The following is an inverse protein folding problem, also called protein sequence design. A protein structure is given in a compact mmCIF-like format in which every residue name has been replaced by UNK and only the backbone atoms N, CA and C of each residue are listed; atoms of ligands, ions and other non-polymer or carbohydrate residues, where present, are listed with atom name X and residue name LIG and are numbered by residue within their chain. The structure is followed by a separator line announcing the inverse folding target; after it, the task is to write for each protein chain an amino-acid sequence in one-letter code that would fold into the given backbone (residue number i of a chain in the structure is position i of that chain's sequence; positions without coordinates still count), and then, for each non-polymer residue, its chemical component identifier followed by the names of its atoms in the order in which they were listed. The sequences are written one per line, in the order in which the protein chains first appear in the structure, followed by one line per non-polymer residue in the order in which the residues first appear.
data_IF_218072742708
#
_entry.id   IF_218072742708
#
_cell.length_a   1.000
_cell.length_b   1.000
_cell.length_c   1.000
_cell.angle_alpha   90.00
_cell.angle_beta   90.00
_cell.angle_gamma   90.00
#
_symmetry.space_group_name_H-M   'P 1'
#
loop_
_entity.id
_entity.type
_entity.pdbx_description
1 polymer ?
#
# COMPACT_ATOMS: atom_id res chain seq x y z
N UNK A 1 -48.67 -71.14 24.69
CA UNK A 1 -47.93 -70.19 25.53
C UNK A 1 -47.27 -69.61 24.48
N UNK A 2 -47.32 -68.64 24.31
CA UNK A 2 -46.68 -67.71 23.04
C UNK A 2 -45.58 -66.63 23.52
N UNK A 3 -44.43 -66.86 22.68
CA UNK A 3 -43.67 -66.04 22.91
C UNK A 3 -43.75 -64.02 22.97
N UNK A 4 -42.90 -63.42 23.86
CA UNK A 4 -43.39 -62.01 23.32
C UNK A 4 -42.41 -61.86 22.16
N UNK A 5 -42.80 -60.59 21.42
CA UNK A 5 -42.04 -60.08 20.22
C UNK A 5 -40.83 -59.33 20.84
N UNK A 6 -39.29 -59.16 20.02
CA UNK A 6 -38.13 -58.79 20.39
C UNK A 6 -38.38 -57.08 19.61
N UNK A 7 -38.04 -56.09 20.78
CA UNK A 7 -37.63 -54.63 20.66
C UNK A 7 -36.60 -54.79 19.53
N UNK A 8 -36.90 -53.98 18.32
CA UNK A 8 -35.57 -54.02 17.52
C UNK A 8 -35.76 -51.93 17.81
N UNK A 9 -33.75 -52.16 18.54
CA UNK A 9 -33.88 -50.52 18.84
C UNK A 9 -33.11 -50.07 17.62
N UNK A 10 -33.83 -48.79 17.14
CA UNK A 10 -33.60 -48.44 15.85
C UNK A 10 -32.20 -47.11 16.74
N UNK A 11 -31.26 -47.45 16.30
CA UNK A 11 -30.13 -46.01 16.64
C UNK A 11 -30.10 -45.59 15.49
N UNK A 12 -30.61 -44.33 15.75
CA UNK A 12 -30.41 -42.87 14.85
C UNK A 12 -28.75 -42.56 14.96
N UNK A 13 -27.85 -42.69 13.81
CA UNK A 13 -26.69 -42.33 13.06
C UNK A 13 -27.00 -40.76 13.17
N UNK A 14 -27.22 -39.45 14.41
CA UNK A 14 -26.95 -38.30 13.67
C UNK A 14 -25.41 -38.12 13.48
N UNK A 15 -25.53 -37.87 12.01
CA UNK A 15 -24.38 -37.67 11.51
C UNK A 15 -24.48 -36.15 11.51
N UNK A 16 -23.23 -35.10 12.11
CA UNK A 16 -22.76 -33.98 11.83
C UNK A 16 -22.12 -33.33 11.55
N UNK A 17 -22.66 -33.20 10.62
CA UNK A 17 -22.02 -32.26 9.09
C UNK A 17 -21.26 -31.50 9.53
N UNK A 18 -19.82 -31.36 10.08
CA UNK A 18 -19.21 -30.30 10.74
C UNK A 18 -19.49 -29.14 9.15
N UNK A 19 -19.80 -28.47 9.22
CA UNK A 19 -19.45 -26.96 8.10
C UNK A 19 -18.15 -26.52 8.61
N UNK A 20 -17.02 -27.17 8.10
CA UNK A 20 -15.83 -26.41 8.26
C UNK A 20 -16.42 -24.68 7.75
N UNK A 21 -16.16 -23.89 8.05
CA UNK A 21 -16.16 -22.83 7.37
C UNK A 21 -14.41 -22.45 6.87
N UNK A 22 -14.04 -22.77 6.26
CA UNK A 22 -12.61 -22.30 5.77
C UNK A 22 -12.90 -20.62 5.86
N UNK A 23 -12.42 -19.83 7.17
CA UNK A 23 -12.39 -18.87 6.59
C UNK A 23 -10.85 -18.67 5.75
N UNK A 24 -10.72 -18.78 4.43
CA UNK A 24 -9.99 -18.50 3.86
C UNK A 24 -9.71 -17.04 3.49
N UNK A 25 -9.04 -16.26 4.72
CA UNK A 25 -8.60 -14.76 4.15
C UNK A 25 -8.13 -15.12 3.25
N UNK A 26 -8.26 -14.32 2.26
CA UNK A 26 -7.56 -13.88 0.79
C UNK A 26 -5.84 -13.95 1.43
N UNK A 27 -5.05 -14.47 1.24
CA UNK A 27 -3.58 -14.90 1.54
C UNK A 27 -2.98 -13.82 0.92
N UNK A 28 -3.74 -13.47 -0.28
CA UNK A 28 -3.03 -12.45 -1.11
C UNK A 28 -3.28 -10.85 -1.01
N UNK A 29 -4.02 -10.82 -0.42
CA UNK A 29 -4.31 -9.30 0.18
C UNK A 29 -4.03 -8.86 1.28
N UNK A 30 -3.68 -7.82 1.74
CA UNK A 30 -3.21 -7.34 2.84
C UNK A 30 -3.43 -6.17 3.35
N UNK A 31 -4.34 -5.99 4.37
CA UNK A 31 -4.77 -4.52 4.39
C UNK A 31 -4.00 -4.34 5.95
N UNK A 32 -3.63 -3.22 5.98
CA UNK A 32 -3.00 -2.43 7.04
C UNK A 32 -3.93 -0.96 7.31
N UNK A 33 -4.28 -0.72 8.89
CA UNK A 33 -4.83 0.73 9.33
C UNK A 33 -3.65 1.52 10.14
N UNK A 34 -3.72 3.31 9.72
CA UNK A 34 -2.98 3.69 9.97
C UNK A 34 -1.47 4.15 8.98
N UNK A 35 -1.22 5.27 8.84
CA UNK A 35 0.51 5.07 8.86
C UNK A 35 0.49 6.06 10.08
N UNK A 36 2.00 5.77 10.63
CA UNK A 36 2.11 6.13 11.75
C UNK A 36 3.72 7.04 11.75
N UNK A 37 2.89 8.35 11.19
CA UNK A 37 3.83 9.85 10.90
C UNK A 37 5.22 9.53 11.78
N UNK A 38 5.99 9.44 10.98
CA UNK A 38 7.05 10.04 12.30
C UNK A 38 8.03 8.53 12.85
N UNK A 39 7.13 7.57 12.84
CA UNK A 39 8.19 6.11 13.23
C UNK A 39 8.45 5.61 12.33
N UNK A 40 9.78 6.01 12.10
CA UNK A 40 11.07 4.84 11.54
C UNK A 40 11.17 3.58 12.21
N UNK A 41 11.11 2.70 12.00
CA UNK A 41 11.97 1.59 12.82
C UNK A 41 10.73 0.43 13.06
N UNK A 42 11.24 -0.29 14.17
CA UNK A 42 10.68 -1.74 14.37
C UNK A 42 9.01 -1.94 14.63
N UNK A 43 8.32 -0.67 14.63
CA UNK A 43 6.49 -0.95 14.80
C UNK A 43 6.30 -0.35 13.43
N UNK A 44 6.64 0.43 12.69
CA UNK A 44 6.35 1.00 11.31
C UNK A 44 5.68 -0.63 10.39
N UNK A 45 4.40 -0.56 10.06
CA UNK A 45 3.87 -1.75 9.75
C UNK A 45 4.01 -1.49 8.13
N UNK A 46 5.06 -3.04 8.10
CA UNK A 46 5.33 -3.04 6.92
C UNK A 46 4.15 -4.30 6.16
N UNK A 47 4.45 -3.96 4.77
CA UNK A 47 3.13 -4.52 3.82
C UNK A 47 4.14 -5.07 2.86
N UNK A 48 3.92 -6.45 3.19
CA UNK A 48 4.17 -7.55 2.40
C UNK A 48 3.45 -7.65 1.08
N UNK A 49 4.54 -7.10 -0.20
CA UNK A 49 3.88 -7.47 -1.73
C UNK A 49 4.89 -8.71 -2.17
N UNK A 50 4.04 -9.89 -2.41
CA UNK A 50 5.47 -10.39 -3.04
C UNK A 50 6.32 -11.03 -2.51
N UNK A 51 7.36 -11.40 -2.21
CA UNK A 51 8.80 -11.03 -2.27
C UNK A 51 9.45 -9.84 -1.57
N UNK A 52 8.95 -8.37 -1.80
CA UNK A 52 8.97 -7.20 -0.95
C UNK A 52 8.32 -6.59 -0.27
N UNK A 53 8.99 -5.85 1.22
CA UNK A 53 8.19 -5.38 2.11
C UNK A 53 8.04 -3.76 1.57
N UNK A 54 7.11 -3.46 1.90
CA UNK A 54 6.79 -2.03 1.73
C UNK A 54 6.60 -0.98 3.01
N UNK A 55 6.95 0.13 3.12
CA UNK A 55 6.34 0.72 4.26
C UNK A 55 6.11 2.19 3.95
N UNK A 56 5.06 3.05 4.33
CA UNK A 56 4.73 3.82 4.46
C UNK A 56 5.26 4.98 5.31
N UNK A 57 5.95 6.14 5.10
CA UNK A 57 6.44 6.69 6.14
C UNK A 57 5.96 7.90 6.78
N UNK A 58 5.53 8.34 5.61
CA UNK A 58 4.21 9.56 5.66
C UNK A 58 3.35 9.75 4.51
N UNK A 59 2.24 10.22 4.56
CA UNK A 59 1.38 10.76 3.92
C UNK A 59 0.82 12.05 4.47
N UNK A 60 0.99 13.05 3.72
CA UNK A 60 0.24 14.40 3.62
C UNK A 60 -0.13 15.42 2.48
N UNK A 61 -0.91 16.72 2.43
CA UNK A 61 -0.93 17.26 2.05
C UNK A 61 0.50 18.04 1.36
N UNK A 62 0.88 18.72 -0.15
CA UNK A 62 1.92 19.11 0.04
C UNK A 62 1.63 20.65 -0.01
N UNK A 63 2.06 21.51 0.31
CA UNK A 63 2.00 23.25 -0.16
C UNK A 63 3.03 24.23 -0.61
N UNK A 64 2.78 24.04 -2.34
CA UNK A 64 3.44 24.84 -3.29
C UNK A 64 4.81 25.95 -2.94
N UNK A 65 3.83 26.75 -2.00
CA UNK A 65 4.68 28.08 -1.38
C UNK A 65 5.69 27.78 -0.27
N UNK A 66 5.55 26.26 0.20
CA UNK A 66 6.43 26.42 1.27
C UNK A 66 7.62 25.76 0.96
N UNK A 67 8.69 25.77 1.32
CA UNK A 67 10.69 25.99 0.36
C UNK A 67 10.54 24.57 0.52
N UNK A 68 10.22 22.81 1.63
CA UNK A 68 10.53 21.75 1.52
C UNK A 68 9.23 21.39 0.48
N UNK A 69 8.28 21.63 0.60
CA UNK A 69 7.32 21.31 -0.45
C UNK A 69 7.70 21.40 -2.10
N UNK A 70 7.90 22.52 -2.28
CA UNK A 70 8.56 23.25 -3.57
C UNK A 70 9.28 22.04 -4.18
N UNK A 71 10.44 21.81 -3.42
CA UNK A 71 11.72 20.81 -3.69
C UNK A 71 10.99 19.46 -4.64
N UNK A 72 9.98 18.43 -3.53
CA UNK A 72 8.92 17.53 -4.48
C UNK A 72 8.63 18.06 -5.60
N UNK A 73 8.12 19.27 -5.66
CA UNK A 73 7.38 19.50 -7.16
C UNK A 73 8.57 19.77 -8.28
N UNK A 74 9.59 19.44 -8.09
CA UNK A 74 10.86 20.08 -9.08
C UNK A 74 10.47 18.82 -10.14
N UNK A 75 11.56 19.16 -11.29
CA UNK A 75 11.11 18.35 -12.85
C UNK A 75 9.53 17.94 -13.45
N UNK A 76 9.01 18.67 -12.74
CA UNK A 76 7.37 18.60 -13.60
C UNK A 76 7.22 18.98 -14.51
N UNK A 77 6.69 18.68 -15.82
CA UNK A 77 6.27 19.39 -17.20
C UNK A 77 5.35 20.38 -16.51
N UNK A 78 4.92 21.68 -17.28
CA UNK A 78 4.24 22.24 -17.97
C UNK A 78 2.81 21.94 -17.36
N UNK A 79 2.44 20.96 -17.66
CA UNK A 79 0.92 20.40 -18.00
C UNK A 79 0.71 19.31 -16.61
N UNK A 80 1.77 18.83 -15.97
CA UNK A 80 1.85 18.21 -14.86
C UNK A 80 1.54 19.15 -13.42
N UNK A 81 2.30 20.37 -13.72
CA UNK A 81 2.26 21.25 -12.73
C UNK A 81 0.84 22.01 -12.46
N UNK A 82 0.27 21.72 -13.69
CA UNK A 82 -1.17 22.59 -13.64
C UNK A 82 -2.39 22.01 -12.86
N UNK A 83 -2.47 21.92 -11.92
CA UNK A 83 -4.25 21.86 -10.97
C UNK A 83 -5.45 22.03 -11.48
N UNK A 84 -6.08 20.83 -11.24
CA UNK A 84 -7.71 21.39 -11.83
C UNK A 84 -8.37 22.09 -10.67
N UNK A 85 -9.39 22.65 -11.39
CA UNK A 85 -10.18 23.40 -9.80
C UNK A 85 -10.74 22.56 -9.01
N UNK A 86 -10.63 22.54 -7.93
CA UNK A 86 -10.47 21.69 -6.29
C UNK A 86 -9.30 20.57 -6.71
N UNK A 87 -8.09 20.37 -7.06
CA UNK A 87 -7.62 19.61 -6.90
C UNK A 87 -6.45 20.07 -5.85
N UNK A 88 -5.76 19.19 -5.30
CA UNK A 88 -4.45 19.89 -4.19
C UNK A 88 -3.44 18.62 -5.02
N UNK A 89 -2.09 19.11 -4.37
CA UNK A 89 -1.04 18.36 -4.54
C UNK A 89 -0.54 17.10 -2.84
N UNK A 90 -0.57 15.87 -3.02
CA UNK A 90 -0.49 15.05 -2.39
C UNK A 90 0.76 14.14 -2.56
N UNK A 91 1.12 14.29 -1.25
CA UNK A 91 2.22 13.00 -1.32
C UNK A 91 2.17 12.02 -0.37
N UNK A 92 2.98 10.80 -1.23
CA UNK A 92 3.18 9.54 -0.47
C UNK A 92 4.48 9.14 0.07
N UNK A 93 5.41 9.08 1.27
CA UNK A 93 6.36 9.05 0.74
C UNK A 93 6.70 7.26 1.68
N UNK A 94 7.67 6.47 0.50
CA UNK A 94 7.64 5.01 0.95
C UNK A 94 9.15 4.68 0.76
N UNK A 95 9.26 3.14 1.61
CA UNK A 95 9.99 2.75 1.39
C UNK A 95 9.70 1.41 1.00
N UNK A 96 11.13 0.55 0.22
CA UNK A 96 10.67 -1.15 -0.22
C UNK A 96 11.89 -1.70 0.25
N UNK A 97 11.85 -2.27 0.82
CA UNK A 97 12.74 -3.32 1.54
C UNK A 97 12.82 -4.81 0.86
N UNK A 98 13.96 -5.72 0.25
CA UNK A 98 14.19 -6.86 -0.34
C UNK A 98 15.45 -7.39 0.87
N UNK A 99 14.50 -8.46 1.24
CA UNK A 99 15.62 -9.42 1.94
C UNK A 99 15.89 -10.56 2.10
N UNK A 100 15.49 -10.74 0.26
CA UNK A 100 16.43 -11.49 -0.19
C UNK A 100 17.69 -11.34 -0.84
N UNK A 101 18.25 -12.26 -1.61
CA UNK A 101 19.98 -12.01 -1.76
C UNK A 101 19.95 -11.37 -3.22
N UNK A 102 19.00 -11.72 -4.02
CA UNK A 102 18.28 -11.56 -5.62
C UNK A 102 18.03 -10.28 -5.74
N UNK A 103 17.92 -9.39 -6.77
CA UNK A 103 17.61 -8.24 -7.19
C UNK A 103 16.08 -8.55 -7.29
N UNK A 104 14.82 -7.45 -7.31
CA UNK A 104 13.90 -7.49 -7.73
C UNK A 104 13.08 -6.44 -8.17
N UNK A 105 12.05 -6.70 -8.81
CA UNK A 105 11.33 -5.38 -9.01
C UNK A 105 10.68 -4.97 -8.39
N UNK A 106 10.69 -3.60 -8.07
CA UNK A 106 9.47 -2.64 -7.13
C UNK A 106 8.54 -2.55 -8.11
N UNK A 107 7.40 -2.33 -7.14
CA UNK A 107 5.87 -2.08 -7.73
C UNK A 107 5.86 -0.82 -8.50
N UNK A 108 5.33 -1.21 -9.73
CA UNK A 108 4.87 0.28 -10.43
C UNK A 108 3.29 0.54 -10.78
N UNK A 109 2.42 -0.39 -10.21
CA UNK A 109 1.44 -0.05 -9.57
C UNK A 109 0.84 0.12 -8.90
N UNK A 110 0.34 1.57 -8.17
CA UNK A 110 0.24 2.13 -7.17
C UNK A 110 -0.95 2.89 -7.63
N UNK A 111 -1.99 2.79 -6.49
CA UNK A 111 -3.08 3.80 -6.67
C UNK A 111 -3.30 4.48 -5.33
N UNK A 112 -4.01 5.05 -5.13
CA UNK A 112 -5.29 6.38 -4.32
C UNK A 112 -6.26 5.62 -4.18
N UNK A 113 -7.18 5.43 -3.80
CA UNK A 113 -8.58 5.16 -3.63
C UNK A 113 -9.72 5.75 -2.15
N UNK A 114 -10.19 6.88 -2.33
CA UNK A 114 -11.28 7.01 -1.45
C UNK A 114 -12.64 6.62 -1.11
N UNK A 115 -13.32 6.18 0.08
CA UNK A 115 -14.28 5.80 0.19
C UNK A 115 -15.65 5.98 -0.68
N UNK A 116 -15.30 7.10 -1.17
CA UNK A 116 -16.59 6.78 -2.63
C UNK A 116 -16.29 6.62 -4.14
N UNK A 117 -14.56 5.53 -4.11
CA UNK A 117 -14.41 4.98 -5.18
C UNK A 117 -13.68 6.08 -6.02
N UNK A 118 -13.15 7.25 -5.80
CA UNK A 118 -12.32 7.80 -6.73
C UNK A 118 -11.09 7.19 -6.37
N UNK A 119 -10.30 7.19 -7.75
CA UNK A 119 -8.95 6.51 -7.99
C UNK A 119 -7.87 7.22 -8.24
N UNK A 120 -6.73 7.33 -7.65
CA UNK A 120 -5.64 8.36 -7.79
C UNK A 120 -4.37 7.89 -8.20
N UNK A 121 -4.20 7.95 -9.63
CA UNK A 121 -2.88 7.17 -10.19
C UNK A 121 -1.47 8.81 -9.55
N UNK A 122 -0.13 8.08 -9.55
CA UNK A 122 0.70 8.66 -8.87
C UNK A 122 1.33 9.52 -10.17
N UNK A 123 2.07 10.93 -10.12
CA UNK A 123 2.45 11.25 -11.09
C UNK A 123 4.04 10.99 -11.07
N UNK A 124 4.59 10.77 -12.57
CA UNK A 124 6.08 10.79 -12.51
C UNK A 124 6.57 12.07 -12.84
N UNK A 125 7.38 12.53 -11.93
CA UNK A 125 8.26 14.29 -12.05
C UNK A 125 9.22 13.23 -12.94
N UNK A 126 9.78 14.21 -13.76
CA UNK A 126 11.20 14.23 -14.72
C UNK A 126 12.38 13.82 -13.54
N UNK A 127 13.22 13.01 -14.59
CA UNK A 127 15.19 12.41 -13.48
C UNK A 127 15.33 13.26 -12.74
N UNK A 128 14.97 15.01 -12.85
CA UNK A 128 15.61 15.50 -12.09
C UNK A 128 14.80 15.59 -10.73
N UNK A 129 14.14 15.25 -10.38
CA UNK A 129 13.36 14.57 -9.36
C UNK A 129 14.11 13.99 -8.18
N UNK A 130 14.59 14.19 -7.83
CA UNK A 130 15.74 13.30 -7.04
C UNK A 130 15.11 12.39 -5.67
N UNK A 131 13.88 13.06 -5.19
CA UNK A 131 13.12 12.69 -4.31
C UNK A 131 12.17 11.56 -4.98
N UNK A 132 11.39 11.53 -5.82
CA UNK A 132 10.62 10.63 -6.93
C UNK A 132 10.96 9.39 -6.76
N UNK A 133 9.53 8.50 -6.19
CA UNK A 133 9.40 7.03 -6.35
C UNK A 133 9.89 6.61 -7.92
N UNK A 134 10.67 5.62 -8.17
CA UNK A 134 10.88 5.10 -9.18
C UNK A 134 11.16 3.55 -9.19
N UNK A 135 9.53 2.65 -10.00
CA UNK A 135 9.67 1.22 -10.08
C UNK A 135 11.08 0.18 -10.80
N UNK A 136 11.87 0.54 -9.76
CA UNK A 136 13.31 -0.08 -10.23
C UNK A 136 13.55 -1.53 -9.36
N UNK A 137 14.49 -2.39 -10.06
CA UNK A 137 15.00 -3.19 -8.77
C UNK A 137 15.77 -3.04 -8.18
N UNK A 138 15.08 -3.24 -6.81
CA UNK A 138 15.79 -3.73 -5.82
C UNK A 138 16.54 -4.33 -5.21
N UNK A 139 17.69 -3.76 -4.72
CA UNK A 139 19.13 -4.80 -4.68
C UNK A 139 18.77 -5.24 -3.76
N UNK A 140 19.14 -7.09 -3.82
CA UNK A 140 19.47 -8.26 -2.83
C UNK A 140 19.66 -7.81 -1.62
N UNK A 141 19.07 -7.92 -0.54
CA UNK A 141 19.67 -7.37 1.19
C UNK A 141 19.50 -6.04 0.82
N UNK A 142 18.68 -5.32 0.17
CA UNK A 142 18.73 -4.13 0.03
C UNK A 142 17.24 -2.98 -0.10
N UNK A 143 17.48 -1.80 -0.51
CA UNK A 143 16.05 -0.97 -0.36
C UNK A 143 16.27 0.07 -1.37
N UNK A 144 14.84 0.74 -1.55
CA UNK A 144 14.69 1.48 -2.39
C UNK A 144 14.25 3.08 -1.01
N UNK A 145 14.19 4.39 -1.20
CA UNK A 145 15.77 4.69 -2.11
C UNK A 145 16.64 4.50 -1.31
N UNK A 146 17.72 4.19 -2.30
CA UNK A 146 19.18 3.91 -2.10
C UNK A 146 19.64 4.62 -1.06
N UNK A 147 20.43 3.81 -0.06
CA UNK A 147 21.17 4.85 0.90
C UNK A 147 22.05 5.91 0.43
N UNK A 148 21.69 6.75 0.81
CA UNK A 148 22.94 8.33 0.61
C UNK A 148 22.51 8.67 -0.62
N UNK A 149 21.28 8.52 -0.84
CA UNK A 149 20.17 9.50 -1.97
C UNK A 149 19.64 10.56 -0.98
N UNK A 150 19.43 11.55 -1.66
CA UNK A 150 18.29 11.97 -1.21
C UNK A 150 17.12 12.26 -0.45
N UNK A 151 16.79 11.34 -1.41
CA UNK A 151 15.12 10.52 -0.75
C UNK A 151 15.61 9.56 0.64
N UNK A 152 16.50 9.30 0.10
CA UNK A 152 17.30 8.55 1.92
C UNK A 152 17.46 9.18 2.85
N UNK A 153 18.30 10.60 2.69
CA UNK A 153 18.75 11.42 3.83
C UNK A 153 18.02 12.65 4.05
N UNK A 154 17.03 12.71 2.79
CA UNK A 154 15.91 14.23 3.06
C UNK A 154 15.08 14.27 4.16
N UNK A 155 14.25 15.15 4.24
CA UNK A 155 13.81 15.72 5.86
C UNK A 155 12.75 15.10 6.06
N UNK A 156 11.92 14.35 4.98
CA UNK A 156 11.26 12.98 4.63
C UNK A 156 11.74 12.58 3.99
N UNK A 157 11.94 11.19 5.16
CA UNK A 157 12.56 9.68 4.54
C UNK A 157 11.67 9.31 3.54
N UNK A 158 11.77 8.13 2.42
CA UNK A 158 11.17 7.86 1.57
C UNK A 158 11.57 8.22 -0.14
N UNK A 159 11.14 7.62 -0.73
CA UNK A 159 10.97 7.98 -2.09
C UNK A 159 9.47 8.34 -1.83
N UNK A 160 9.22 9.37 -3.04
CA UNK A 160 7.87 10.02 -2.94
C UNK A 160 7.31 9.87 -3.97
N UNK A 161 6.11 9.59 -3.91
CA UNK A 161 4.51 8.95 -4.88
C UNK A 161 3.89 10.34 -4.63
N UNK A 162 3.97 11.30 -5.82
CA UNK A 162 3.27 12.53 -6.13
C UNK A 162 1.99 11.93 -6.62
N UNK A 163 1.09 12.88 -6.02
CA UNK A 163 -0.57 12.17 -6.58
C UNK A 163 -1.19 14.12 -6.60
N UNK A 164 -2.46 13.85 -7.69
CA UNK A 164 -2.89 15.34 -7.70
C UNK A 164 -4.39 14.50 -7.07
N UNK A 165 -5.27 15.08 -5.85
CA UNK A 165 -5.98 14.56 -5.65
C UNK A 165 -7.17 15.82 -5.48
N UNK A 166 -8.74 15.39 -5.28
CA UNK A 166 -9.77 16.45 -5.13
C UNK A 166 -9.95 16.82 -3.88
N UNK A 167 -9.52 17.74 -3.20
CA UNK A 167 -9.97 18.60 -1.49
C UNK A 167 -11.07 17.32 -1.30
N UNK A 168 -12.07 17.22 -1.85
CA UNK A 168 -13.15 16.59 -1.46
C UNK A 168 -13.30 15.45 -0.80
N UNK A 169 -11.66 14.44 -1.27
CA UNK A 169 -11.40 13.06 -1.32
C UNK A 169 -11.08 13.16 -0.04
N UNK A 170 -10.58 13.96 0.76
CA UNK A 170 -10.01 14.48 1.99
C UNK A 170 -11.09 14.50 3.20
N UNK A 171 -12.23 15.10 3.16
CA UNK A 171 -13.87 14.30 3.47
C UNK A 171 -14.79 13.07 3.48
N UNK A 172 -13.50 12.24 2.28
CA UNK A 172 -13.96 10.94 2.29
C UNK A 172 -13.40 10.08 2.43
N UNK A 173 -12.87 10.26 3.88
CA UNK A 173 -11.63 9.38 4.10
C UNK A 173 -11.80 7.54 4.94
N UNK A 174 -10.81 7.02 5.25
CA UNK A 174 -9.75 7.19 4.46
C UNK A 174 -9.22 7.19 3.52
N UNK A 175 -8.05 7.45 3.00
CA UNK A 175 -7.63 7.56 1.80
C UNK A 175 -7.01 5.87 1.83
N UNK A 176 -7.07 5.60 1.06
CA UNK A 176 -6.63 3.52 0.79
C UNK A 176 -5.15 3.82 -0.57
N UNK A 177 -4.27 3.48 0.13
CA UNK A 177 -2.99 2.97 -0.72
C UNK A 177 -2.81 1.52 -1.01
N UNK A 178 -3.27 1.13 -2.58
CA UNK A 178 -3.23 -0.23 -2.59
C UNK A 178 -1.57 -0.31 -3.15
N UNK A 179 -1.11 -1.53 -3.64
CA UNK A 179 0.05 -1.29 -3.79
C UNK A 179 -0.23 -2.98 -4.52
N UNK A 180 0.01 -3.04 -6.20
CA UNK A 180 0.35 -4.33 -6.88
C UNK A 180 1.79 -4.89 -6.93
N UNK A 181 1.86 -6.29 -6.43
CA UNK A 181 3.05 -7.04 -7.02
C UNK A 181 3.22 -6.95 -8.84
N UNK A 182 4.36 -6.46 -9.26
CA UNK A 182 4.74 -6.50 -10.61
C UNK A 182 4.82 -8.04 -11.12
N UNK A 183 4.71 -9.37 -10.44
CA UNK A 183 4.92 -10.23 -11.10
C UNK A 183 3.81 -11.01 -10.60
N UNK A 184 3.15 -11.32 -9.96
CA UNK A 184 1.90 -11.97 -9.57
C UNK A 184 0.90 -10.57 -9.07
N UNK A 185 -0.21 -9.93 -10.08
CA UNK A 185 -1.23 -9.01 -9.89
C UNK A 185 -2.26 -9.52 -8.61
N UNK A 186 -1.82 -10.61 -8.25
CA UNK A 186 -3.22 -11.23 -7.30
C UNK A 186 -2.46 -10.70 -6.37
N UNK A 187 -1.22 -10.84 -5.78
CA UNK A 187 -0.46 -10.50 -4.64
C UNK A 187 -0.26 -8.63 -4.33
N UNK A 188 -1.52 -8.21 -3.73
CA UNK A 188 -1.45 -7.09 -3.33
C UNK A 188 -1.59 -6.48 -1.74
N UNK A 189 -1.85 -5.26 -1.17
CA UNK A 189 -1.52 -4.88 -0.15
C UNK A 189 -1.76 -3.89 0.08
N UNK A 190 -2.80 -2.74 0.98
CA UNK A 190 -3.25 -1.54 1.15
C UNK A 190 -3.13 -1.11 2.30
N UNK A 191 -2.87 -0.17 2.59
CA UNK A 191 -2.42 1.42 3.81
C UNK A 191 -3.36 2.39 3.02
N UNK A 192 -4.64 2.29 4.53
CA UNK A 192 -5.34 3.66 5.15
C UNK A 192 -4.23 4.86 5.19
N UNK A 193 -4.16 5.42 4.68
CA UNK A 193 -3.73 6.81 4.66
C UNK A 193 -3.88 7.57 5.78
N UNK A 194 -2.80 7.89 6.72
CA UNK A 194 -3.13 9.11 8.34
C UNK A 194 -2.78 10.56 7.36
N UNK A 195 -4.14 10.99 7.00
CA UNK A 195 -4.36 12.90 6.62
C UNK A 195 -5.09 13.67 7.62
#
# INVERSE_FOLDING_TARGET
MPRPPAKTSLAAFAAFAALGLSACGDSHTKVTTGTYAGESGKNAPYLDVGPLSYEVQLSRELNPVNTEDSTYLQALTPAQRTLAPGQEWFAVFIQVYNHGSQPLPAASNLTITDTQGNTYLPIEPGEGNQYAYRATLVPGNGQLPLPNSVAYDGPTQGALLLFKIQVVSLDNRPLTLKIVDPTDPSETASAELDV
#
